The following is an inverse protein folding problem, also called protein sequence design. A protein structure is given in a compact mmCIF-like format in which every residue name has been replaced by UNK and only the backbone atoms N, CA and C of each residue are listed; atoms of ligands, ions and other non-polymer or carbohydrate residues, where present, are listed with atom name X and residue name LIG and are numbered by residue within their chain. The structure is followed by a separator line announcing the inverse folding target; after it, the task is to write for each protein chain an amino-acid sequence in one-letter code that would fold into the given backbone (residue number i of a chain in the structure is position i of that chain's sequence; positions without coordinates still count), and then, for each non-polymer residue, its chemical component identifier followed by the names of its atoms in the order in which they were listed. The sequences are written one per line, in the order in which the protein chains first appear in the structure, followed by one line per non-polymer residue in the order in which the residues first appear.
data_IF_677656758040
#
_entry.id   IF_677656758040
#
_cell.length_a   1.000
_cell.length_b   1.000
_cell.length_c   1.000
_cell.angle_alpha   90.00
_cell.angle_beta   90.00
_cell.angle_gamma   90.00
#
_symmetry.space_group_name_H-M   'P 1'
#
loop_
_entity.id
_entity.type
_entity.pdbx_description
1 polymer ?
#
# COMPACT_ATOMS: atom_id res chain seq x y z
N UNK A 1 -2.04 9.89 1.66
CA UNK A 1 -1.63 8.25 0.97
C UNK A 1 -1.92 7.85 -0.42
N UNK A 2 -1.45 7.45 -1.16
CA UNK A 2 -1.72 6.60 -2.37
C UNK A 2 -2.89 5.83 -2.18
N UNK A 3 -4.12 6.60 -2.82
CA UNK A 3 -5.10 5.98 -2.47
C UNK A 3 -5.82 5.13 -3.90
N UNK A 4 -5.51 5.41 -5.15
CA UNK A 4 -5.66 5.08 -6.38
C UNK A 4 -4.12 4.78 -6.77
N UNK A 5 -4.54 3.74 -7.98
CA UNK A 5 -3.64 3.73 -9.03
C UNK A 5 -3.90 3.64 -10.21
N UNK A 6 -3.37 4.14 -11.31
CA UNK A 6 -4.31 4.04 -13.06
C UNK A 6 -3.42 3.14 -14.16
N UNK A 7 -3.25 2.47 -14.34
CA UNK A 7 -2.56 1.82 -15.82
C UNK A 7 -3.22 2.49 -16.71
N UNK A 8 -2.89 3.44 -18.02
CA UNK A 8 -3.81 4.10 -19.05
C UNK A 8 -2.72 4.19 -20.15
N UNK A 9 -3.92 4.04 -21.35
CA UNK A 9 -3.05 4.29 -22.68
C UNK A 9 -3.55 5.42 -23.09
N UNK A 10 -1.93 6.22 -23.50
CA UNK A 10 -2.22 7.61 -23.09
C UNK A 10 -2.64 7.98 -25.16
N UNK A 11 -2.71 7.38 -25.94
CA UNK A 11 -3.55 8.13 -27.10
C UNK A 11 -4.53 7.86 -27.28
N UNK A 12 -5.41 6.90 -26.41
CA UNK A 12 -6.64 6.67 -26.16
C UNK A 12 -7.74 7.21 -24.92
N UNK A 13 -6.65 7.46 -24.19
CA UNK A 13 -6.92 7.96 -22.88
C UNK A 13 -7.63 6.93 -21.96
N UNK A 14 -7.84 5.27 -22.32
CA UNK A 14 -8.54 4.83 -21.30
C UNK A 14 -7.53 3.77 -20.39
N UNK A 15 -8.09 3.69 -19.68
CA UNK A 15 -8.07 2.97 -18.35
C UNK A 15 -7.52 1.28 -18.96
N UNK A 16 -6.05 1.04 -18.70
CA UNK A 16 -6.05 -0.42 -18.97
C UNK A 16 -6.43 -1.02 -17.53
N UNK A 17 -6.42 -0.54 -16.37
CA UNK A 17 -6.78 -1.29 -15.26
C UNK A 17 -6.16 -0.55 -13.94
N UNK A 18 -6.96 -0.31 -13.01
CA UNK A 18 -7.07 0.41 -11.71
C UNK A 18 -7.23 -0.73 -10.59
N UNK A 19 -6.85 0.08 -9.37
CA UNK A 19 -6.51 -0.35 -8.04
C UNK A 19 -7.38 0.87 -6.78
N UNK A 20 -7.99 0.65 -5.94
CA UNK A 20 -8.66 1.54 -5.56
C UNK A 20 -8.12 0.92 -4.14
N UNK A 21 -7.26 2.16 -3.48
CA UNK A 21 -7.18 1.32 -2.31
C UNK A 21 -7.68 2.66 -0.76
N UNK A 22 -8.03 3.27 -1.45
CA UNK A 22 -8.83 4.11 -0.23
C UNK A 22 -10.59 4.53 -0.65
N UNK A 23 -11.36 5.05 -0.22
CA UNK A 23 -12.64 5.70 -0.23
C UNK A 23 -12.76 6.84 -1.23
N UNK A 24 -11.94 7.56 -1.74
CA UNK A 24 -11.55 8.74 -2.13
C UNK A 24 -11.89 8.25 -3.56
N UNK A 25 -12.85 8.70 -4.23
CA UNK A 25 -13.36 8.56 -5.38
C UNK A 25 -13.01 9.39 -6.14
N UNK A 26 -11.79 9.17 -7.27
CA UNK A 26 -11.40 10.12 -8.53
C UNK A 26 -12.55 9.69 -9.78
N UNK A 27 -13.23 10.98 -10.28
CA UNK A 27 -13.47 11.33 -11.47
C UNK A 27 -12.24 11.24 -12.84
N UNK A 28 -13.32 10.28 -14.02
CA UNK A 28 -12.39 10.46 -14.76
C UNK A 28 -12.43 11.74 -15.52
N UNK A 29 -12.82 13.12 -15.51
CA UNK A 29 -12.39 14.27 -15.76
C UNK A 29 -11.22 14.82 -15.11
N UNK A 30 -11.21 14.17 -13.71
CA UNK A 30 -9.85 14.18 -13.01
C UNK A 30 -8.52 14.01 -13.96
N UNK A 31 -8.35 12.94 -13.95
CA UNK A 31 -7.43 12.08 -14.55
C UNK A 31 -7.55 12.89 -15.84
N UNK A 32 -8.26 13.20 -16.53
CA UNK A 32 -8.56 13.43 -18.17
C UNK A 32 -7.82 14.82 -18.31
N UNK A 33 -8.04 16.35 -17.35
CA UNK A 33 -7.15 17.13 -16.85
C UNK A 33 -6.09 17.36 -16.58
N UNK A 34 -5.24 16.03 -15.38
CA UNK A 34 -4.14 15.77 -15.03
C UNK A 34 -3.50 15.47 -16.64
N UNK A 35 -4.31 14.57 -17.49
CA UNK A 35 -2.86 14.01 -18.70
C UNK A 35 -3.05 15.50 -19.34
N UNK A 36 -3.82 16.11 -19.83
CA UNK A 36 -4.19 17.63 -20.27
C UNK A 36 -2.85 18.74 -19.88
N UNK A 37 -2.58 18.68 -18.63
CA UNK A 37 -2.05 19.62 -18.01
C UNK A 37 -0.54 19.11 -18.27
N UNK A 38 -0.12 17.56 -17.70
CA UNK A 38 0.92 16.87 -18.03
C UNK A 38 1.53 17.28 -19.50
N UNK A 39 0.53 17.31 -20.45
CA UNK A 39 1.19 17.28 -21.91
C UNK A 39 1.92 18.49 -22.03
N UNK A 40 0.57 19.60 -21.20
CA UNK A 40 1.29 20.89 -21.70
C UNK A 40 2.67 21.01 -21.09
N UNK A 41 2.89 20.32 -20.01
CA UNK A 41 4.10 20.87 -19.12
C UNK A 41 5.46 20.35 -19.48
N UNK A 42 5.16 19.22 -20.35
CA UNK A 42 6.23 18.16 -21.11
C UNK A 42 6.30 19.22 -21.93
N UNK A 43 6.27 19.77 -22.86
CA UNK A 43 6.67 20.62 -24.04
C UNK A 43 7.95 22.12 -23.24
N UNK A 44 7.33 22.60 -21.99
CA UNK A 44 7.79 23.31 -21.50
C UNK A 44 8.79 22.83 -20.96
N UNK A 45 9.14 21.87 -19.67
CA UNK A 45 10.34 22.02 -19.04
C UNK A 45 11.23 20.70 -19.95
N UNK A 46 11.47 20.81 -21.24
CA UNK A 46 12.00 19.96 -21.86
C UNK A 46 12.80 18.20 -21.37
N UNK A 47 11.40 17.79 -20.62
CA UNK A 47 11.31 16.60 -20.47
C UNK A 47 11.87 15.89 -18.75
N UNK A 48 11.70 17.16 -18.61
CA UNK A 48 11.78 16.85 -16.48
C UNK A 48 11.31 15.52 -16.28
N UNK A 49 11.71 14.44 -15.92
CA UNK A 49 10.94 12.93 -15.31
C UNK A 49 10.33 13.30 -13.98
N UNK A 50 9.42 13.15 -13.69
CA UNK A 50 8.14 12.75 -12.14
C UNK A 50 7.84 14.39 -11.70
N UNK A 51 6.87 14.79 -12.83
CA UNK A 51 6.41 15.91 -12.12
C UNK A 51 5.19 15.56 -12.39
N UNK A 52 5.05 15.85 -10.29
CA UNK A 52 3.31 15.91 -9.61
C UNK A 52 2.19 17.13 -10.30
N UNK A 53 1.22 16.60 -10.37
CA UNK A 53 0.27 17.84 -10.70
C UNK A 53 -0.78 17.58 -9.21
N UNK A 54 -1.81 18.62 -9.17
CA UNK A 54 -2.72 18.57 -8.26
C UNK A 54 -4.36 18.75 -9.07
N UNK A 55 -4.68 18.54 -9.09
CA UNK A 55 -5.90 18.35 -9.70
C UNK A 55 -6.98 17.85 -8.62
N UNK A 56 -7.85 18.39 -8.81
CA UNK A 56 -9.60 17.76 -8.24
C UNK A 56 -9.13 17.68 -7.00
N UNK A 57 -8.63 18.79 -5.76
CA UNK A 57 -8.16 18.38 -4.58
C UNK A 57 -7.08 16.97 -4.25
N UNK A 58 -7.00 16.64 -5.17
CA UNK A 58 -5.64 15.40 -5.15
C UNK A 58 -4.55 15.45 -6.13
N UNK A 59 -3.34 14.81 -5.39
CA UNK A 59 -1.79 14.95 -6.06
C UNK A 59 -1.57 13.85 -6.85
N UNK A 60 -1.44 14.19 -8.39
CA UNK A 60 -1.22 13.25 -9.76
C UNK A 60 0.30 13.23 -9.96
N UNK A 61 1.14 11.74 -9.83
CA UNK A 61 2.18 11.03 -10.10
C UNK A 61 2.23 10.20 -11.24
N UNK A 62 3.01 10.69 -12.17
CA UNK A 62 2.86 9.92 -13.62
C UNK A 62 4.58 9.05 -13.93
N UNK A 63 4.35 7.85 -14.45
CA UNK A 63 5.75 7.51 -14.92
C UNK A 63 5.09 6.66 -16.08
N UNK A 64 6.21 7.00 -17.36
CA UNK A 64 6.00 6.35 -18.51
C UNK A 64 6.05 4.58 -18.33
N UNK A 65 5.76 3.89 -18.44
CA UNK A 65 5.59 2.31 -18.63
C UNK A 65 6.09 1.49 -19.63
N UNK A 66 5.55 2.13 -20.63
CA UNK A 66 5.75 1.75 -22.20
C UNK A 66 5.40 3.13 -23.26
N UNK A 67 6.45 3.18 -24.50
CA UNK A 67 6.10 4.04 -25.38
C UNK A 67 4.20 4.85 -24.86
N UNK A 68 3.90 4.19 -25.13
CA UNK A 68 1.82 4.34 -24.99
C UNK A 68 1.44 3.90 -24.06
N UNK A 69 2.00 3.74 -22.86
CA UNK A 69 1.60 3.52 -21.36
C UNK A 69 1.95 4.12 -20.36
N UNK A 70 0.95 4.43 -19.61
CA UNK A 70 1.12 5.49 -18.37
C UNK A 70 0.78 4.66 -16.94
N UNK A 71 1.63 4.88 -16.05
CA UNK A 71 0.85 4.45 -14.52
C UNK A 71 0.80 5.55 -13.74
N UNK A 72 -0.06 5.61 -12.84
CA UNK A 72 -0.11 7.08 -12.88
C UNK A 72 -1.03 6.65 -11.03
N UNK A 73 -0.15 7.46 -9.66
CA UNK A 73 -0.52 7.47 -8.67
C UNK A 73 -1.05 8.29 -8.03
N UNK A 74 -2.48 7.96 -7.75
CA UNK A 74 -2.93 9.10 -7.15
C UNK A 74 -3.04 9.10 -5.71
N UNK A 75 -2.54 10.92 -5.43
CA UNK A 75 -2.41 10.55 -3.61
C UNK A 75 -3.48 12.00 -3.08
N UNK A 76 -3.29 12.28 -1.90
CA UNK A 76 -3.99 13.41 -0.66
C UNK A 76 -2.52 14.44 -1.46
N UNK A 77 -2.66 15.60 -1.28
CA UNK A 77 -2.01 16.96 -1.15
C UNK A 77 -0.75 16.76 -0.69
N UNK A 78 -0.65 16.48 0.60
CA UNK A 78 0.22 16.66 1.73
C UNK A 78 1.13 15.56 1.49
N UNK A 79 0.83 14.82 0.33
CA UNK A 79 2.62 13.30 0.42
C UNK A 79 3.09 14.25 0.14
N UNK A 80 4.73 13.62 0.08
CA UNK A 80 5.73 13.66 0.22
C UNK A 80 6.15 13.17 -1.26
N UNK A 81 6.62 14.31 -2.51
CA UNK A 81 6.88 14.26 -3.32
C UNK A 81 7.49 12.91 -3.75
N UNK A 82 9.18 12.88 -3.12
CA UNK A 82 9.90 12.41 -3.10
C UNK A 82 10.10 10.44 -3.15
N UNK A 83 9.27 10.53 -2.33
CA UNK A 83 8.77 8.89 -1.86
C UNK A 83 7.61 8.91 -2.61
N UNK A 84 6.65 8.95 -2.77
CA UNK A 84 5.92 8.45 -3.76
C UNK A 84 6.61 8.52 -5.30
N UNK A 85 7.34 8.92 -5.75
CA UNK A 85 8.06 9.63 -7.17
C UNK A 85 9.24 8.22 -7.22
N UNK A 86 9.66 7.82 -5.78
CA UNK A 86 10.51 6.58 -6.07
C UNK A 86 10.14 5.40 -6.32
N UNK A 87 8.49 5.58 -5.54
CA UNK A 87 7.95 4.33 -5.72
C UNK A 87 6.93 4.11 -6.87
N UNK A 88 6.78 5.08 -7.76
CA UNK A 88 6.17 5.08 -8.63
C UNK A 88 7.13 4.72 -10.46
N UNK A 89 8.57 5.09 -10.11
CA UNK A 89 8.90 4.73 -10.85
C UNK A 89 10.10 3.25 -10.43
N UNK A 90 10.14 2.61 -9.16
CA UNK A 90 10.52 1.68 -8.91
C UNK A 90 9.10 0.57 -9.92
N UNK A 91 7.61 0.81 -9.55
CA UNK A 91 6.74 0.05 -10.19
C UNK A 91 6.28 -0.03 -11.56
N UNK A 92 7.04 1.51 -11.84
CA UNK A 92 6.75 1.37 -13.46
C UNK A 92 7.68 1.02 -14.38
N UNK A 93 8.60 0.91 -13.83
CA UNK A 93 9.95 -0.08 -14.58
C UNK A 93 9.55 -1.28 -14.10
N UNK A 94 9.19 -2.01 -13.27
CA UNK A 94 8.49 -3.76 -12.67
C UNK A 94 7.39 -3.77 -14.06
N UNK A 95 6.34 -3.05 -14.04
CA UNK A 95 5.59 -3.18 -15.29
C UNK A 95 6.07 -3.09 -16.32
N UNK A 96 7.02 -2.12 -16.90
CA UNK A 96 7.52 -2.25 -17.90
C UNK A 96 8.21 -3.52 -18.53
N UNK A 97 9.23 -4.31 -17.70
CA UNK A 97 10.15 -5.51 -17.61
C UNK A 97 8.71 -6.43 -18.06
N UNK A 98 8.04 -6.88 -17.24
CA UNK A 98 6.69 -7.37 -17.47
C UNK A 98 5.86 -7.18 -19.14
N UNK A 99 5.64 -5.96 -19.38
CA UNK A 99 5.44 -5.70 -20.71
C UNK A 99 5.92 -6.39 -21.94
N UNK A 100 7.22 -6.01 -21.43
CA UNK A 100 8.41 -6.92 -22.41
C UNK A 100 8.61 -8.13 -22.89
N UNK A 101 7.81 -9.36 -21.66
CA UNK A 101 7.49 -10.99 -21.91
C UNK A 101 6.02 -11.23 -21.91
N UNK A 102 5.36 -10.34 -21.39
CA UNK A 102 3.54 -10.55 -20.98
C UNK A 102 2.66 -9.42 -21.68
N UNK A 103 1.38 -9.94 -22.11
CA UNK A 103 0.94 -8.90 -22.98
C UNK A 103 0.05 -8.11 -22.13
N UNK A 104 -0.35 -7.11 -22.70
CA UNK A 104 -1.41 -6.04 -21.84
C UNK A 104 -2.90 -6.70 -21.54
N UNK A 105 -3.46 -7.46 -21.68
CA UNK A 105 -4.41 -8.30 -21.68
C UNK A 105 -3.79 -9.14 -20.24
N UNK A 106 -2.72 -9.89 -20.11
CA UNK A 106 -2.27 -10.35 -18.33
C UNK A 106 -2.01 -9.28 -17.93
N UNK A 107 -0.94 -8.40 -17.92
CA UNK A 107 -0.96 -7.27 -17.13
C UNK A 107 -2.33 -6.71 -16.40
N UNK A 108 -3.25 -6.18 -16.94
CA UNK A 108 -4.30 -5.97 -16.91
C UNK A 108 -5.37 -7.00 -15.99
N UNK A 109 -5.18 -8.49 -16.09
CA UNK A 109 -5.91 -9.14 -15.36
C UNK A 109 -5.45 -9.10 -13.96
N UNK A 110 -3.74 -9.11 -13.88
CA UNK A 110 -3.12 -9.26 -12.62
C UNK A 110 -2.76 -8.04 -11.91
N UNK A 111 -3.57 -6.89 -12.46
CA UNK A 111 -2.76 -5.66 -12.05
C UNK A 111 -2.74 -4.97 -10.90
N UNK A 112 -3.04 -5.52 -10.11
CA UNK A 112 -3.76 -5.29 -8.47
C UNK A 112 -2.30 -6.26 -8.11
N UNK A 113 -2.23 -7.36 -7.93
CA UNK A 113 -1.21 -8.71 -7.27
C UNK A 113 0.13 -7.30 -8.05
N UNK A 114 0.17 -7.72 -9.22
CA UNK A 114 1.45 -6.84 -9.64
C UNK A 114 1.59 -5.30 -8.93
N UNK A 115 1.09 -4.68 -8.36
CA UNK A 115 1.19 -2.82 -8.43
C UNK A 115 1.07 -3.17 -6.72
N UNK A 116 0.76 -3.92 -5.84
CA UNK A 116 0.04 -3.72 -4.24
C UNK A 116 1.41 -4.10 -3.66
N UNK A 117 2.58 -4.54 -4.27
CA UNK A 117 4.10 -4.39 -3.70
C UNK A 117 4.76 -2.76 -3.55
N UNK A 118 4.54 -1.70 -4.72
CA UNK A 118 5.02 -0.95 -4.73
C UNK A 118 4.06 0.17 -3.79
N UNK A 119 2.58 -0.01 -3.65
CA UNK A 119 1.68 0.77 -2.88
C UNK A 119 2.18 0.39 -1.24
N UNK A 120 1.80 -0.59 -1.11
CA UNK A 120 1.54 -1.11 0.26
C UNK A 120 3.09 -0.96 1.20
N UNK A 121 2.34 0.46 1.91
CA UNK A 121 3.32 0.25 3.46
C UNK A 121 3.06 -0.64 4.54
N UNK A 122 4.54 -1.50 4.77
CA UNK A 122 3.78 -2.20 5.79
C UNK A 122 4.27 -1.64 7.22
N UNK A 123 3.56 -2.09 7.87
CA UNK A 123 3.05 -1.60 9.23
C UNK A 123 3.64 -2.47 10.19
N UNK A 124 4.10 -2.42 10.91
CA UNK A 124 4.50 -3.79 12.16
C UNK A 124 3.61 -3.21 13.66
N UNK A 125 2.59 -3.71 14.08
CA UNK A 125 1.77 -3.38 15.35
C UNK A 125 1.87 -4.59 16.04
N UNK A 126 2.49 -4.32 17.44
CA UNK A 126 2.73 -5.40 18.32
C UNK A 126 1.57 -4.98 19.65
N UNK A 127 1.02 -6.26 19.91
CA UNK A 127 -0.11 -6.25 20.82
C UNK A 127 0.78 -6.72 22.13
N UNK A 128 0.35 -5.45 23.43
CA UNK A 128 1.24 -5.61 24.59
C UNK A 128 0.37 -6.09 25.50
N UNK A 129 0.43 -6.86 26.71
CA UNK A 129 -0.54 -6.47 27.63
C UNK A 129 -0.11 -8.11 28.74
N UNK A 130 -0.78 -8.10 29.67
CA UNK A 130 -0.65 -9.28 30.93
C UNK A 130 -1.16 -10.26 29.86
N UNK A 131 -0.84 -11.73 30.61
CA UNK A 131 -1.52 -12.61 30.42
C UNK A 131 -3.03 -13.29 30.25
N UNK A 132 -3.83 -13.06 29.53
CA UNK A 132 -5.22 -13.31 29.81
C UNK A 132 -6.23 -12.18 29.68
N UNK A 133 -5.48 -10.94 28.90
CA UNK A 133 -6.05 -10.12 28.77
C UNK A 133 -6.72 -10.08 26.76
N UNK A 134 -7.03 -10.80 27.05
CA UNK A 134 -7.10 -10.85 25.17
C UNK A 134 -6.59 -10.92 23.74
N UNK A 135 -4.85 -10.65 24.09
CA UNK A 135 -4.35 -10.31 23.02
C UNK A 135 -4.84 -11.05 21.83
N UNK A 136 -4.63 -12.29 21.73
CA UNK A 136 -4.73 -13.76 20.78
C UNK A 136 -6.65 -13.51 20.32
N UNK A 137 -7.48 -12.99 21.60
CA UNK A 137 -8.71 -13.17 21.16
C UNK A 137 -8.81 -11.66 20.02
N UNK A 138 -8.27 -10.91 20.05
CA UNK A 138 -8.26 -9.32 19.73
C UNK A 138 -7.81 -9.14 18.39
N UNK A 139 -6.78 -10.49 18.23
CA UNK A 139 -5.90 -10.47 16.34
C UNK A 139 -6.68 -11.62 15.71
N UNK A 140 -7.71 -12.46 16.64
CA UNK A 140 -8.57 -13.36 15.79
C UNK A 140 -9.04 -12.42 14.96
N UNK A 141 -9.96 -11.50 16.16
CA UNK A 141 -11.30 -10.83 15.80
C UNK A 141 -11.05 -9.82 14.75
N UNK A 142 -9.92 -8.51 14.94
CA UNK A 142 -9.50 -8.42 13.79
C UNK A 142 -8.98 -8.72 12.68
N UNK A 143 -9.19 -10.29 12.14
CA UNK A 143 -8.48 -10.75 11.02
C UNK A 143 -9.83 -11.89 10.75
N UNK A 144 -10.95 -10.97 11.52
CA UNK A 144 -12.54 -11.91 11.20
C UNK A 144 -12.57 -13.43 11.11
N UNK A 145 -11.87 -13.70 12.33
CA UNK A 145 -11.44 -15.05 12.25
C UNK A 145 -12.31 -15.25 13.92
N UNK A 146 -12.88 -16.34 13.80
CA UNK A 146 -13.59 -17.13 15.35
C UNK A 146 -12.26 -17.00 16.63
N UNK A 147 -12.63 -16.60 17.08
CA UNK A 147 -11.94 -16.55 18.44
C UNK A 147 -11.73 -17.71 19.25
N UNK A 148 -10.49 -17.96 19.67
CA UNK A 148 -10.51 -19.26 20.77
C UNK A 148 -11.49 -19.98 21.58
N UNK A 149 -12.13 -20.85 21.85
CA UNK A 149 -12.86 -21.19 22.96
C UNK A 149 -12.11 -21.41 24.21
N UNK A 150 -11.13 -21.09 24.56
CA UNK A 150 -10.42 -21.97 25.21
C UNK A 150 -9.04 -21.20 25.52
N UNK A 151 -8.81 -21.00 26.87
CA UNK A 151 -7.58 -20.09 27.12
C UNK A 151 -5.96 -20.51 27.24
N UNK A 152 -5.63 -20.72 26.33
CA UNK A 152 -4.34 -21.23 25.69
C UNK A 152 -3.00 -20.27 25.91
N UNK A 153 -2.39 -20.51 27.01
CA UNK A 153 -1.31 -18.98 26.99
C UNK A 153 -0.31 -19.30 26.02
N UNK A 154 0.18 -18.16 25.40
CA UNK A 154 1.03 -17.57 24.45
C UNK A 154 2.18 -18.19 25.26
N UNK A 155 3.23 -18.97 24.27
CA UNK A 155 4.41 -19.64 24.49
C UNK A 155 5.20 -18.84 23.80
N UNK A 156 6.21 -18.26 24.69
CA UNK A 156 7.37 -16.91 24.07
C UNK A 156 7.45 -17.25 22.33
N UNK A 157 7.91 -18.14 21.80
CA UNK A 157 8.74 -18.74 20.68
C UNK A 157 7.71 -18.77 19.22
N UNK A 158 5.65 -19.19 19.57
CA UNK A 158 5.15 -19.64 18.88
C UNK A 158 4.31 -18.83 18.19
N UNK A 159 4.25 -17.61 17.79
CA UNK A 159 3.67 -17.04 17.48
C UNK A 159 3.98 -15.82 16.79
N UNK A 160 4.32 -15.90 15.84
CA UNK A 160 4.55 -15.02 14.58
C UNK A 160 3.13 -15.35 13.47
N UNK A 161 1.99 -14.75 13.80
CA UNK A 161 0.94 -14.85 12.65
C UNK A 161 0.72 -13.44 12.31
N UNK A 162 2.32 -13.91 11.47
CA UNK A 162 2.19 -12.94 10.29
C UNK A 162 1.40 -13.10 9.15
N UNK A 163 0.00 -11.94 9.65
CA UNK A 163 -1.39 -12.20 8.58
C UNK A 163 -1.17 -10.56 8.00
N UNK A 164 -0.32 -10.29 6.80
CA UNK A 164 -0.71 -9.41 6.37
C UNK A 164 -2.60 -8.59 6.36
N UNK A 165 -2.66 -8.12 6.97
CA UNK A 165 -4.07 -7.22 7.20
C UNK A 165 -3.89 -6.42 6.02
N UNK A 166 -4.83 -6.14 4.80
CA UNK A 166 -4.40 -4.99 3.88
C UNK A 166 -5.63 -4.17 4.41
N UNK A 167 -4.97 -2.88 4.94
CA UNK A 167 -5.98 -1.68 4.99
C UNK A 167 -5.97 -0.51 4.49
N UNK A 168 -6.19 -0.06 3.55
CA UNK A 168 -6.02 1.09 2.38
C UNK A 168 -4.81 0.57 2.22
N UNK A 169 -3.81 1.33 1.88
CA UNK A 169 -2.29 0.99 1.18
C UNK A 169 -1.18 0.33 2.40
N UNK A 170 -2.09 -0.09 3.26
CA UNK A 170 -1.36 -0.84 4.23
C UNK A 170 -1.07 -2.33 4.46
N UNK A 171 -0.38 -2.52 4.78
CA UNK A 171 -0.11 -4.46 5.20
C UNK A 171 0.16 -4.31 6.49
N UNK A 172 -0.55 -4.68 7.33
CA UNK A 172 -0.51 -4.74 8.81
C UNK A 172 -0.01 -5.83 9.11
N UNK A 173 1.27 -5.78 9.57
CA UNK A 173 1.93 -7.26 10.37
C UNK A 173 2.26 -7.33 11.99
N UNK A 174 0.94 -7.73 12.65
CA UNK A 174 0.38 -8.05 13.66
C UNK A 174 1.64 -8.86 14.81
N UNK A 175 2.26 -8.83 16.10
CA UNK A 175 2.71 -9.49 16.90
C UNK A 175 1.94 -9.62 17.66
N UNK A 176 1.87 -11.40 17.77
CA UNK A 176 1.07 -11.62 19.23
C UNK A 176 1.92 -12.60 20.44
N UNK A 177 1.98 -11.95 21.37
CA UNK A 177 3.18 -12.04 22.34
C UNK A 177 2.70 -12.76 23.54
N UNK A 178 3.77 -12.96 24.44
CA UNK A 178 3.15 -13.65 25.75
C UNK A 178 3.24 -13.09 26.76
N UNK A 179 2.22 -12.58 27.14
CA UNK A 179 1.78 -11.93 28.32
C UNK A 179 2.15 -12.10 29.75
N UNK A 180 2.93 -13.15 29.93
CA UNK A 180 3.33 -13.93 31.11
C UNK A 180 4.19 -13.14 31.83
N UNK A 181 4.44 -12.70 33.29
CA UNK A 181 5.75 -11.78 34.05
C UNK A 181 6.86 -12.42 34.02
N UNK A 182 7.00 -14.38 33.43
CA UNK A 182 8.57 -14.61 32.93
C UNK A 182 8.82 -13.98 31.88
N UNK A 183 8.01 -13.62 31.21
CA UNK A 183 8.51 -13.16 29.52
C UNK A 183 8.10 -11.96 29.15
N UNK A 184 8.23 -10.63 30.51
CA UNK A 184 8.41 -9.70 30.66
C UNK A 184 9.58 -9.14 29.76
N UNK A 185 10.82 -9.65 29.96
CA UNK A 185 12.21 -9.66 29.84
C UNK A 185 12.27 -9.38 28.10
N UNK A 186 11.06 -10.28 27.87
CA UNK A 186 11.29 -9.84 26.16
C UNK A 186 10.53 -8.75 25.70
N UNK A 187 9.90 -8.17 26.56
CA UNK A 187 9.09 -6.77 25.85
C UNK A 187 9.68 -6.01 25.08
N UNK A 188 11.11 -5.60 25.20
CA UNK A 188 11.93 -5.15 24.59
C UNK A 188 12.04 -5.34 22.80
N UNK A 189 12.07 -6.83 22.83
CA UNK A 189 11.94 -7.22 21.28
C UNK A 189 10.45 -7.23 20.89
N UNK A 190 9.40 -7.04 21.58
CA UNK A 190 8.18 -6.30 21.02
C UNK A 190 8.09 -4.96 20.41
N UNK A 191 8.38 -4.29 20.79
CA UNK A 191 8.73 -2.75 20.58
C UNK A 191 9.67 -2.50 19.77
N UNK A 192 10.52 -3.30 19.35
CA UNK A 192 12.00 -3.06 18.40
C UNK A 192 11.21 -3.19 16.44
N UNK A 193 11.09 -2.03 16.09
CA UNK A 193 10.52 -1.97 14.86
C UNK A 193 9.53 -1.89 14.62
N UNK A 194 8.74 -2.14 15.70
CA UNK A 194 7.31 -1.62 15.74
C UNK A 194 6.47 -0.19 15.55
N UNK A 195 5.96 0.05 14.25
CA UNK A 195 5.63 1.18 13.58
C UNK A 195 4.47 1.86 14.74
N UNK A 196 3.48 0.72 15.11
CA UNK A 196 2.45 0.71 16.53
C UNK A 196 2.32 0.07 17.43
N UNK A 197 1.98 0.35 18.91
CA UNK A 197 2.26 -0.56 19.86
C UNK A 197 0.72 -0.60 20.39
N UNK A 198 0.12 -1.59 20.27
CA UNK A 198 -0.92 -1.45 21.20
C UNK A 198 -0.98 -2.20 22.61
N UNK A 199 -1.32 -1.62 23.73
CA UNK A 199 -1.45 -1.34 24.93
C UNK A 199 -3.07 -2.33 25.52
N UNK A 200 -3.19 -3.43 26.06
CA UNK A 200 -4.46 -4.31 26.30
C UNK A 200 -4.29 -4.48 27.83
N UNK A 201 -5.31 -3.78 28.79
CA UNK A 201 -5.34 -3.77 29.58
C UNK A 201 -6.55 -4.57 30.57
#
# INVERSE_FOLDING_TARGET
MIHSTVLIRIKSSRAIAETQYWTVKVPRSDIKEFLKARLELLEVTKGEKGISLNVGGNKYFAQSVAPDILLIFITDIDENDRNVTEKIETAAKALGDILEQKTVPFVKKNYEKLINPFVHTKLKVALVGEGGVGKTTTLHLLMGKRPPTQYIPTIALAMEVIENIHFANYSLVLWDFAGQERFRKLWKLYFQGADIVFLLT
#
